data_IF_041565843387
#
_entry.id   IF_041565843387
#
_cell.length_a   1.000
_cell.length_b   1.000
_cell.length_c   1.000
_cell.angle_alpha   90.00
_cell.angle_beta   90.00
_cell.angle_gamma   90.00
#
_symmetry.space_group_name_H-M   'P 1'
#
loop_
_entity.id
_entity.type
_entity.pdbx_description
1 polymer ?
#
# COMPACT_ATOMS: atom_id res chain seq x y z
N UNK A 1 -16.09 16.29 -51.16
CA UNK A 1 -16.52 16.15 -50.63
C UNK A 1 -15.67 15.88 -49.33
N UNK A 2 -15.02 16.46 -48.61
CA UNK A 2 -14.86 16.75 -47.30
C UNK A 2 -15.79 16.56 -46.42
N UNK A 3 -16.37 15.65 -45.12
CA UNK A 3 -17.14 16.15 -44.11
C UNK A 3 -16.05 16.45 -43.39
N UNK A 4 -16.32 17.84 -42.65
CA UNK A 4 -15.99 17.77 -41.75
C UNK A 4 -15.55 17.34 -40.39
N UNK A 5 -14.76 16.51 -39.20
CA UNK A 5 -15.27 15.99 -38.44
C UNK A 5 -15.24 16.95 -37.44
N UNK A 6 -16.76 17.09 -37.58
CA UNK A 6 -17.37 18.12 -36.18
C UNK A 6 -17.42 17.44 -34.62
N UNK A 7 -17.09 18.00 -33.85
CA UNK A 7 -17.17 17.55 -32.72
C UNK A 7 -16.13 16.58 -31.94
N UNK A 8 -15.24 17.33 -30.67
CA UNK A 8 -14.26 16.29 -29.51
C UNK A 8 -14.94 16.61 -28.52
N UNK A 9 -15.60 15.34 -28.52
CA UNK A 9 -16.48 15.17 -26.71
C UNK A 9 -14.95 15.06 -25.89
N UNK A 10 -14.33 16.00 -25.10
CA UNK A 10 -13.51 15.86 -24.19
C UNK A 10 -14.71 14.83 -23.42
N UNK A 11 -14.08 13.64 -22.95
CA UNK A 11 -14.56 12.89 -21.76
C UNK A 11 -14.33 13.07 -20.55
N UNK A 12 -15.22 13.63 -19.79
CA UNK A 12 -14.56 14.16 -18.35
C UNK A 12 -13.57 13.20 -18.04
N UNK A 13 -12.23 13.69 -17.35
CA UNK A 13 -11.61 13.00 -16.74
C UNK A 13 -11.87 12.47 -15.33
N UNK A 14 -12.37 10.96 -15.01
CA UNK A 14 -12.56 10.61 -13.62
C UNK A 14 -12.03 11.60 -12.72
N UNK A 15 -12.65 12.39 -12.12
CA UNK A 15 -12.22 13.12 -10.99
C UNK A 15 -11.99 12.50 -9.67
N UNK A 16 -12.13 11.73 -9.14
CA UNK A 16 -11.94 11.18 -8.12
C UNK A 16 -11.05 9.95 -7.58
N UNK A 17 -9.86 11.39 -7.36
CA UNK A 17 -8.39 10.12 -7.08
C UNK A 17 -9.02 8.91 -6.18
N UNK A 18 -8.83 7.97 -6.25
CA UNK A 18 -8.68 6.47 -5.57
C UNK A 18 -7.94 6.98 -4.45
N UNK A 19 -8.21 6.79 -3.14
CA UNK A 19 -7.20 6.63 -1.74
C UNK A 19 -7.14 5.26 -1.59
N UNK A 20 -5.96 5.37 -1.48
CA UNK A 20 -4.94 3.63 -1.33
C UNK A 20 -4.33 3.45 0.17
N UNK A 21 -4.50 2.39 0.96
CA UNK A 21 -4.32 2.19 2.26
C UNK A 21 -2.58 2.06 2.21
N UNK A 22 -1.62 2.52 2.61
CA UNK A 22 -0.20 2.36 2.01
C UNK A 22 0.03 2.17 3.59
N UNK A 23 0.72 1.22 3.81
CA UNK A 23 1.31 0.54 4.78
C UNK A 23 2.90 0.81 4.42
N UNK A 24 3.58 1.54 5.85
CA UNK A 24 5.08 2.07 6.27
C UNK A 24 5.58 1.67 7.01
N UNK A 25 6.58 0.44 6.70
CA UNK A 25 7.65 -0.76 7.31
C UNK A 25 8.73 0.22 7.17
N UNK A 26 9.87 0.11 8.39
CA UNK A 26 11.28 0.11 8.37
C UNK A 26 11.78 -0.80 9.32
N UNK A 27 13.08 -1.37 8.89
CA UNK A 27 14.14 -1.85 10.51
C UNK A 27 14.44 -0.25 10.44
N UNK A 28 15.39 -0.06 11.79
CA UNK A 28 15.53 0.55 12.23
C UNK A 28 16.88 1.46 11.78
N UNK A 29 17.95 1.02 11.14
CA UNK A 29 18.96 1.86 10.01
C UNK A 29 17.98 1.96 8.78
N UNK A 30 17.00 1.94 8.74
CA UNK A 30 16.13 1.90 7.40
C UNK A 30 15.50 3.35 7.51
N UNK A 31 14.88 3.71 8.64
CA UNK A 31 13.64 4.42 9.15
C UNK A 31 14.03 6.14 8.62
N UNK A 32 15.60 6.34 8.57
CA UNK A 32 15.83 7.67 8.40
C UNK A 32 16.08 7.95 6.71
N UNK A 33 15.97 6.31 6.16
CA UNK A 33 15.80 6.14 4.36
C UNK A 33 14.45 6.09 3.99
N UNK A 34 13.77 5.71 4.93
CA UNK A 34 11.99 6.14 4.38
C UNK A 34 11.25 7.21 4.87
N UNK A 35 11.55 8.11 5.95
CA UNK A 35 11.61 9.15 6.39
C UNK A 35 11.95 10.52 5.39
N UNK A 36 12.65 10.35 5.00
CA UNK A 36 13.67 11.09 3.79
C UNK A 36 12.68 11.01 2.86
N UNK A 37 12.49 9.75 2.14
CA UNK A 37 11.47 9.40 1.18
C UNK A 37 10.23 9.48 0.84
N UNK A 38 9.35 9.62 2.13
CA UNK A 38 8.09 10.06 2.30
C UNK A 38 7.79 11.45 2.64
N UNK A 39 9.26 12.31 3.29
CA UNK A 39 9.57 13.72 2.80
C UNK A 39 9.25 14.40 1.56
N UNK A 40 10.10 13.64 0.55
CA UNK A 40 10.04 13.51 -0.60
C UNK A 40 8.62 13.69 -1.45
N UNK A 41 7.99 12.86 -0.86
CA UNK A 41 6.65 12.33 -1.71
C UNK A 41 5.18 12.46 -0.76
N UNK A 42 5.47 13.38 0.35
CA UNK A 42 4.55 13.92 1.36
C UNK A 42 3.62 14.37 0.20
N UNK A 43 3.39 15.03 -0.39
CA UNK A 43 2.33 15.87 -1.45
C UNK A 43 1.62 14.50 -1.95
N UNK A 44 1.03 13.19 -2.18
CA UNK A 44 1.07 11.98 -3.17
C UNK A 44 0.55 11.01 -1.73
N UNK A 45 1.65 11.36 -0.90
CA UNK A 45 1.17 10.18 0.86
C UNK A 45 -0.02 11.17 1.31
N UNK A 46 0.15 12.33 1.02
CA UNK A 46 -1.36 12.88 2.07
C UNK A 46 -2.63 12.95 1.31
N UNK A 47 -3.00 12.01 0.03
CA UNK A 47 -4.10 12.08 -0.47
C UNK A 47 -4.62 10.47 -0.27
N UNK A 48 -3.31 9.87 0.40
CA UNK A 48 -3.69 8.33 0.70
C UNK A 48 -3.84 8.26 2.44
N UNK A 49 -4.08 6.69 2.59
CA UNK A 49 -4.97 6.26 4.52
C UNK A 49 -3.30 5.57 4.67
N UNK A 50 -2.52 6.39 5.85
CA UNK A 50 -1.17 5.63 5.85
C UNK A 50 -1.58 4.56 7.04
N UNK A 51 -0.73 3.65 7.07
CA UNK A 51 -0.60 2.70 8.05
C UNK A 51 0.84 2.55 8.75
N UNK A 52 1.49 1.95 9.96
CA UNK A 52 2.67 2.04 10.22
C UNK A 52 3.20 1.63 11.04
N UNK A 53 4.12 0.43 11.30
CA UNK A 53 4.60 0.14 12.62
C UNK A 53 5.19 0.82 13.57
N UNK A 54 5.02 0.66 15.09
CA UNK A 54 5.50 0.90 16.39
C UNK A 54 6.18 2.47 15.81
N UNK A 55 7.51 2.64 15.81
CA UNK A 55 8.09 3.72 15.60
C UNK A 55 8.22 4.61 14.21
N UNK A 56 8.48 3.64 13.20
CA UNK A 56 8.14 3.95 12.09
C UNK A 56 6.75 4.86 11.42
N UNK A 57 5.82 4.63 11.75
CA UNK A 57 4.39 5.04 11.73
C UNK A 57 4.28 6.46 13.08
N UNK A 58 4.74 6.68 14.02
CA UNK A 58 4.95 7.70 15.04
C UNK A 58 6.22 8.97 13.85
N UNK A 59 7.14 8.37 13.84
CA UNK A 59 8.18 9.39 13.02
C UNK A 59 7.66 10.22 11.72
N UNK A 60 7.14 9.32 10.88
CA UNK A 60 6.35 10.25 9.68
C UNK A 60 4.84 10.90 10.42
N UNK A 61 4.63 10.80 11.07
CA UNK A 61 3.60 11.58 12.05
C UNK A 61 4.17 12.72 12.17
N UNK A 62 5.00 12.72 13.49
CA UNK A 62 5.44 13.55 14.24
C UNK A 62 6.39 14.77 12.90
N UNK A 63 6.96 13.97 12.29
CA UNK A 63 7.85 15.13 11.15
C UNK A 63 7.43 15.52 10.04
N UNK A 64 5.87 14.78 9.68
CA UNK A 64 5.52 14.87 8.59
C UNK A 64 4.03 15.31 8.74
N UNK A 65 4.05 15.67 9.58
CA UNK A 65 2.44 16.26 10.25
C UNK A 65 1.53 15.19 9.34
N UNK A 66 1.71 14.19 8.40
CA UNK A 66 0.71 12.96 8.16
C UNK A 66 -0.14 12.29 9.25
N UNK A 67 -1.32 11.97 9.14
CA UNK A 67 -2.47 11.05 9.97
C UNK A 67 -1.77 9.51 9.75
N UNK A 68 -1.09 8.75 10.68
CA UNK A 68 -0.79 7.14 10.32
C UNK A 68 -1.33 6.41 11.17
N UNK A 69 -2.32 5.59 11.35
CA UNK A 69 -2.88 4.56 12.05
C UNK A 69 -1.45 3.68 12.29
N UNK A 70 -1.13 3.71 13.77
CA UNK A 70 -0.21 3.17 14.07
C UNK A 70 -0.67 1.62 14.42
N UNK A 71 0.53 0.41 14.14
CA UNK A 71 0.19 -0.81 14.76
C UNK A 71 1.59 -0.75 15.56
N UNK A 72 1.56 -2.18 16.22
CA UNK A 72 2.52 -2.22 17.10
C UNK A 72 3.86 -2.11 16.84
N UNK A 73 4.98 -2.42 16.99
CA UNK A 73 6.63 -2.36 16.39
C UNK A 73 6.36 -3.78 16.09
N UNK A 74 6.85 -4.37 15.46
CA UNK A 74 6.93 -5.54 14.30
C UNK A 74 7.88 -6.78 15.21
N UNK A 75 8.83 -6.17 16.18
CA UNK A 75 8.98 -7.25 17.06
C UNK A 75 7.89 -7.62 18.09
N UNK A 76 7.34 -7.02 18.10
CA UNK A 76 5.92 -6.92 19.34
C UNK A 76 5.16 -7.38 18.72
N UNK A 77 4.60 -8.12 16.89
CA UNK A 77 3.62 -8.41 16.49
C UNK A 77 3.10 -7.43 15.33
N UNK A 78 3.36 -6.51 15.37
CA UNK A 78 2.95 -5.30 14.25
C UNK A 78 3.11 -6.11 12.83
N UNK A 79 4.12 -6.63 12.70
CA UNK A 79 3.97 -7.49 10.85
C UNK A 79 3.45 -8.42 11.19
N UNK A 80 2.42 -9.25 12.04
CA UNK A 80 0.97 -9.59 11.83
C UNK A 80 0.20 -8.88 11.82
N UNK A 81 -0.15 -7.96 12.55
CA UNK A 81 -0.98 -7.04 12.41
C UNK A 81 -1.50 -6.70 11.07
N UNK A 82 -0.21 -6.46 10.35
CA UNK A 82 -0.19 -6.15 8.93
C UNK A 82 0.19 -6.88 8.00
N UNK A 83 -0.23 -8.31 8.59
CA UNK A 83 0.26 -9.23 7.56
C UNK A 83 -1.77 -9.37 7.84
N UNK A 84 -2.28 -9.77 8.87
CA UNK A 84 -3.63 -9.69 8.84
C UNK A 84 -4.79 -9.22 7.89
N UNK A 85 -4.42 -7.46 8.00
CA UNK A 85 -4.87 -6.36 7.10
C UNK A 85 -4.41 -6.75 5.48
N UNK A 86 -3.41 -7.16 5.12
CA UNK A 86 -3.35 -7.62 4.19
C UNK A 86 -4.12 -8.52 3.35
N UNK A 87 -4.11 -10.08 3.83
CA UNK A 87 -5.66 -10.88 3.94
C UNK A 87 -6.48 -10.37 3.88
N UNK A 88 -7.00 -9.13 4.85
CA UNK A 88 -8.48 -8.85 5.03
C UNK A 88 -8.66 -7.82 3.85
N UNK A 89 -7.77 -8.18 2.73
CA UNK A 89 -7.55 -6.76 1.73
C UNK A 89 -7.86 -5.42 2.22
N UNK A 90 -7.53 -4.96 3.05
CA UNK A 90 -7.32 -3.68 3.79
C UNK A 90 -5.90 -2.73 3.82
N UNK A 91 -5.07 -3.11 3.12
CA UNK A 91 -3.86 -3.03 2.62
C UNK A 91 -3.78 -2.85 1.05
N UNK A 92 -3.34 -1.79 0.36
CA UNK A 92 -3.74 -1.77 -1.50
C UNK A 92 -2.02 -1.66 -1.58
N UNK A 93 -0.97 -0.80 -0.79
CA UNK A 93 0.45 -1.32 -0.61
C UNK A 93 1.05 -1.57 -0.19
N UNK A 94 2.47 -1.71 0.09
CA UNK A 94 3.41 -2.05 1.37
C UNK A 94 4.58 -1.24 0.87
N UNK A 95 5.19 -0.68 1.92
CA UNK A 95 6.61 0.43 1.46
C UNK A 95 7.50 -0.04 2.81
N UNK A 96 8.14 -1.51 2.08
CA UNK A 96 8.67 -2.19 3.69
C UNK A 96 10.36 -1.69 3.24
N UNK A 97 11.42 -1.22 3.91
CA UNK A 97 12.40 -0.71 4.02
C UNK A 97 12.91 -1.62 5.23
N UNK A 98 13.33 -2.83 5.10
CA UNK A 98 14.10 -3.80 5.79
C UNK A 98 15.26 -3.75 5.21
N UNK A 99 16.41 -3.87 6.35
CA UNK A 99 18.16 -3.85 6.06
C UNK A 99 18.63 -5.35 6.15
N UNK A 100 18.62 -5.47 4.81
CA UNK A 100 19.48 -6.67 4.34
C UNK A 100 20.98 -6.99 5.21
N UNK A 101 21.91 -5.95 5.66
CA UNK A 101 22.90 -6.48 6.23
C UNK A 101 22.98 -6.51 7.61
N UNK A 102 21.95 -6.50 8.43
CA UNK A 102 21.93 -6.72 9.49
C UNK A 102 20.90 -7.70 9.98
N UNK A 103 21.21 -8.89 10.70
CA UNK A 103 19.88 -9.63 10.92
C UNK A 103 18.65 -9.41 12.42
N UNK A 104 17.76 -9.63 11.75
CA UNK A 104 16.74 -9.32 12.74
C UNK A 104 16.27 -10.30 13.83
N UNK A 105 15.52 -10.31 15.14
CA UNK A 105 14.97 -10.78 15.97
C UNK A 105 13.74 -11.23 15.00
N UNK A 106 12.77 -10.67 14.53
CA UNK A 106 11.39 -10.78 13.83
C UNK A 106 11.83 -11.50 12.14
N UNK A 107 12.94 -11.97 11.97
CA UNK A 107 13.49 -12.19 10.28
C UNK A 107 12.37 -12.80 9.96
N UNK A 108 11.50 -14.08 11.00
CA UNK A 108 10.79 -15.10 10.63
C UNK A 108 9.48 -14.36 10.04
N UNK A 109 8.86 -13.44 10.95
CA UNK A 109 7.67 -12.77 10.96
C UNK A 109 8.03 -11.45 9.60
N UNK A 110 9.28 -11.03 9.16
CA UNK A 110 9.41 -10.31 7.97
C UNK A 110 9.37 -10.87 6.90
N UNK A 111 10.18 -12.26 6.66
CA UNK A 111 9.62 -13.33 5.67
C UNK A 111 7.84 -13.68 5.40
N UNK A 112 7.23 -13.88 6.54
CA UNK A 112 5.94 -13.99 6.55
C UNK A 112 4.92 -13.25 5.86
N UNK A 113 5.68 -11.84 6.16
CA UNK A 113 4.74 -10.35 5.61
C UNK A 113 5.03 -10.41 4.41
N UNK A 114 6.44 -10.76 3.75
CA UNK A 114 6.67 -10.80 2.44
C UNK A 114 5.88 -12.10 1.14
N UNK A 115 6.12 -12.96 2.03
CA UNK A 115 5.18 -13.78 1.90
C UNK A 115 3.90 -13.93 1.31
N UNK A 116 2.98 -13.16 2.78
CA UNK A 116 1.24 -12.89 2.43
C UNK A 116 1.18 -11.50 1.66
N UNK A 117 2.53 -10.74 1.42
CA UNK A 117 1.77 -9.81 0.20
C UNK A 117 2.05 -9.93 -1.34
N UNK A 118 2.91 -11.22 -1.51
CA UNK A 118 2.85 -12.00 -2.68
C UNK A 118 1.80 -13.17 -2.85
N UNK A 119 1.17 -13.67 -2.11
CA UNK A 119 0.14 -14.73 -1.93
C UNK A 119 -1.31 -13.62 -2.41
N UNK A 120 -1.54 -12.91 -1.86
CA UNK A 120 -2.58 -11.58 -1.63
C UNK A 120 -2.21 -10.47 -3.00
N UNK A 121 -1.08 -10.70 -3.81
CA UNK A 121 -0.81 -9.67 -5.07
C UNK A 121 -0.44 -8.56 -4.73
N UNK A 122 -0.07 -8.19 -3.37
CA UNK A 122 -0.51 -6.49 -2.86
C UNK A 122 0.96 -6.40 -3.21
N UNK A 123 1.03 -4.87 -4.12
CA UNK A 123 2.25 -4.42 -4.82
C UNK A 123 3.40 -3.93 -3.37
N UNK A 124 4.36 -4.51 -3.69
CA UNK A 124 5.18 -4.08 -2.52
C UNK A 124 6.59 -3.96 -2.70
N UNK A 125 7.45 -2.75 -2.33
CA UNK A 125 8.55 -1.67 -2.09
C UNK A 125 9.82 -2.54 -1.36
N UNK A 126 9.95 -3.41 -1.47
CA UNK A 126 11.62 -3.73 -0.38
C UNK A 126 12.77 -2.38 -0.75
N UNK A 127 12.98 -1.74 -1.42
CA UNK A 127 13.88 -0.57 -1.21
C UNK A 127 13.26 0.94 -1.78
N UNK A 128 14.28 1.43 -1.72
CA UNK A 128 13.95 3.06 -2.34
C UNK A 128 13.46 2.95 -3.98
N UNK A 129 13.98 2.25 -4.50
CA UNK A 129 14.06 2.43 -6.33
C UNK A 129 12.60 1.94 -6.72
N UNK A 130 12.24 0.53 -5.98
CA UNK A 130 10.46 -0.05 -5.70
C UNK A 130 9.69 0.91 -5.64
N UNK A 131 10.03 1.81 -4.31
CA UNK A 131 8.92 2.75 -4.03
C UNK A 131 8.75 4.06 -5.10
N UNK A 132 10.29 4.44 -5.75
CA UNK A 132 9.74 5.45 -6.42
C UNK A 132 9.00 5.30 -7.74
N UNK A 133 9.13 3.96 -8.48
CA UNK A 133 8.68 3.27 -9.53
C UNK A 133 7.11 3.32 -9.10
N UNK A 134 6.76 2.65 -7.99
CA UNK A 134 4.87 2.41 -7.01
C UNK A 134 4.48 4.10 -7.20
N UNK A 135 5.10 4.37 -6.32
CA UNK A 135 4.75 5.54 -6.09
C UNK A 135 4.34 6.69 -7.22
N UNK A 136 5.34 7.02 -8.53
CA UNK A 136 5.08 7.25 -9.45
C UNK A 136 3.90 6.92 -10.82
N UNK A 137 3.54 5.51 -10.56
CA UNK A 137 2.69 4.64 -11.24
C UNK A 137 1.25 5.75 -11.41
N UNK A 138 0.55 5.58 -12.39
CA UNK A 138 -0.59 6.01 -12.76
C UNK A 138 -1.05 5.05 -12.14
N UNK A 139 -1.28 3.82 -11.78
CA UNK A 139 -2.08 2.71 -11.22
C UNK A 139 -2.27 3.03 -9.77
N UNK A 140 -1.47 4.01 -8.86
CA UNK A 140 -1.74 4.36 -7.61
C UNK A 140 -2.91 5.20 -7.72
N UNK A 141 -3.26 5.77 -8.66
CA UNK A 141 -4.60 6.57 -8.52
C UNK A 141 -5.46 6.56 -9.54
N UNK A 142 -5.55 5.09 -10.14
CA UNK A 142 -6.80 4.65 -10.80
C UNK A 142 -7.17 3.67 -10.17
N UNK A 143 -8.73 3.00 -10.78
CA UNK A 143 -9.08 1.80 -10.19
C UNK A 143 -8.79 0.80 -9.91
N UNK A 144 -7.60 0.93 -10.15
CA UNK A 144 -6.64 -0.81 -10.21
C UNK A 144 -7.03 -1.93 -9.45
N UNK A 145 -7.50 -3.02 -9.18
CA UNK A 145 -8.00 -4.08 -8.61
C UNK A 145 -7.18 -5.08 -9.10
N UNK A 146 -6.14 -5.82 -8.28
CA UNK A 146 -5.44 -6.77 -8.42
C UNK A 146 -5.68 -8.33 -8.39
N UNK A 147 -5.46 -9.21 -9.25
CA UNK A 147 -5.92 -10.47 -9.02
C UNK A 147 -5.97 -11.16 -7.54
N UNK A 148 -6.56 -11.63 -7.13
CA UNK A 148 -6.58 -12.48 -5.51
C UNK A 148 -6.90 -13.85 -5.62
N UNK A 149 -6.20 -14.08 -4.83
CA UNK A 149 -6.62 -16.02 -4.24
C UNK A 149 -8.35 -15.95 -4.05
N UNK A 150 -8.95 -17.12 -5.32
CA UNK A 150 -10.07 -17.36 -4.85
C UNK A 150 -9.79 -18.54 -4.55
N UNK A 151 -10.76 -19.16 -2.68
CA UNK A 151 -10.73 -19.86 -2.26
C UNK A 151 -11.62 -20.40 -2.39
N UNK A 152 -11.77 -22.10 -2.84
CA UNK A 152 -12.93 -22.54 -3.46
C UNK A 152 -13.50 -23.60 -2.57
N UNK A 153 -14.06 -22.70 -1.39
CA UNK A 153 -15.03 -23.06 -0.87
C UNK A 153 -16.17 -22.13 -0.89
N UNK A 154 -15.96 -21.15 -1.55
CA UNK A 154 -17.43 -20.53 -2.49
C UNK A 154 -18.09 -20.84 -3.54
N UNK A 155 -17.74 -22.11 -4.03
CA UNK A 155 -18.71 -22.85 -4.92
C UNK A 155 -20.12 -23.09 -4.23
N UNK A 156 -20.67 -22.40 -2.89
CA UNK A 156 -21.63 -23.09 -2.06
C UNK A 156 -22.38 -21.51 -1.00
N UNK A 157 -20.82 -20.68 -1.18
CA UNK A 157 -21.54 -19.57 -0.08
C UNK A 157 -21.12 -18.03 -0.95
N UNK A 158 -21.70 -18.03 -2.08
CA UNK A 158 -22.03 -16.52 -2.92
C UNK A 158 -23.01 -15.61 -2.30
N UNK A 159 -22.81 -14.71 -1.34
CA UNK A 159 -23.19 -13.45 -1.20
C UNK A 159 -23.87 -13.09 -2.08
N UNK A 160 -25.09 -13.13 -2.21
CA UNK A 160 -26.28 -12.53 -3.44
C UNK A 160 -25.90 -11.21 -3.41
N UNK A 161 -25.36 -10.92 -5.01
CA UNK A 161 -25.55 -9.59 -5.53
C UNK A 161 -26.84 -8.69 -4.12
N UNK A 162 -26.70 -8.05 -3.63
CA UNK A 162 -27.39 -6.85 -3.35
C UNK A 162 -26.50 -5.38 -3.07
N UNK A 163 -26.37 -5.04 -4.21
CA UNK A 163 -25.67 -3.23 -4.52
C UNK A 163 -27.21 -3.18 -5.59
N UNK A 164 -28.29 -2.62 -5.22
CA UNK A 164 -29.18 -2.30 -5.75
C UNK A 164 -29.58 -1.02 -6.95
N UNK A 165 -30.56 -0.41 -7.36
CA UNK A 165 -30.17 1.20 -8.16
C UNK A 165 -29.72 1.44 -9.58
#
# INVERSE_FOLDING_TARGET
MDTPISEVVRLPVPTARVRRRIALVAHDNKKADLLEWARFNRGVLAGHDLYGTGTTGGLVQDQLGLPVTRFQSGPLGGDQQLGSRIAEGEIDLVLFFWDPLEPQPHDPDVRALLRIAVVWNVPIACNRATADYLISSPLLSSGYEPDVPIYSSDADDSPKQQRAG
#
